data_IF_778234905437
#
_entry.id   IF_778234905437
#
_cell.length_a   1.000
_cell.length_b   1.000
_cell.length_c   1.000
_cell.angle_alpha   90.00
_cell.angle_beta   90.00
_cell.angle_gamma   90.00
#
_symmetry.space_group_name_H-M   'P 1'
#
loop_
_entity.id
_entity.type
_entity.pdbx_description
1 polymer ?
#
# COMPACT_ATOMS: atom_id res chain seq x y z
N UNK A 1 -11.72 29.48 6.10
CA UNK A 1 -12.67 28.39 5.81
C UNK A 1 -13.17 28.37 7.40
N UNK A 2 -14.57 28.32 7.64
CA UNK A 2 -15.05 28.17 8.63
C UNK A 2 -15.25 27.00 9.18
N UNK A 3 -15.34 26.97 10.53
CA UNK A 3 -14.84 25.53 11.17
C UNK A 3 -15.93 24.36 10.92
N UNK A 4 -16.94 24.60 9.97
CA UNK A 4 -17.92 23.76 9.04
C UNK A 4 -17.51 23.66 7.69
N UNK A 5 -15.95 23.67 7.22
CA UNK A 5 -16.17 23.39 6.35
C UNK A 5 -16.37 23.96 4.95
N UNK A 6 -16.95 25.37 5.41
CA UNK A 6 -17.42 26.38 4.39
C UNK A 6 -16.92 26.92 4.32
N UNK A 7 -16.21 27.30 2.78
CA UNK A 7 -14.93 28.34 1.91
C UNK A 7 -16.07 29.72 1.99
N UNK A 8 -15.29 30.83 2.64
CA UNK A 8 -15.63 32.07 2.53
C UNK A 8 -14.21 32.70 2.33
N UNK A 9 -14.96 33.53 1.83
CA UNK A 9 -13.77 35.04 0.98
C UNK A 9 -13.71 35.94 1.97
N UNK A 10 -12.89 36.22 2.74
CA UNK A 10 -12.95 37.35 3.45
C UNK A 10 -12.76 38.96 2.61
N UNK A 11 -13.69 40.10 2.70
CA UNK A 11 -13.49 41.11 2.13
C UNK A 11 -12.55 42.21 2.72
N UNK A 12 -11.82 43.19 2.45
CA UNK A 12 -10.80 43.85 2.93
C UNK A 12 -12.00 44.61 4.63
N UNK A 13 -13.09 44.93 4.24
CA UNK A 13 -13.65 45.42 5.84
C UNK A 13 -13.93 44.01 6.84
N UNK A 14 -13.88 42.89 6.64
CA UNK A 14 -13.77 41.97 7.61
C UNK A 14 -15.10 41.23 7.31
N UNK A 15 -15.95 41.47 6.30
CA UNK A 15 -16.75 40.82 6.09
C UNK A 15 -16.99 39.63 5.58
N UNK A 16 -16.84 38.37 5.73
CA UNK A 16 -17.20 37.21 5.18
C UNK A 16 -18.41 36.45 4.87
N UNK A 17 -17.69 36.16 3.35
CA UNK A 17 -18.98 35.88 2.24
C UNK A 17 -19.14 34.41 1.83
N UNK A 18 -19.73 33.56 1.93
CA UNK A 18 -19.77 32.24 1.30
C UNK A 18 -19.44 32.37 -0.09
N UNK A 19 -18.47 31.50 -0.12
CA UNK A 19 -18.60 30.73 -1.32
C UNK A 19 -18.60 29.77 -2.17
N UNK A 20 -19.16 29.65 -2.94
CA UNK A 20 -19.46 28.37 -3.97
C UNK A 20 -18.40 27.84 -4.96
N UNK A 21 -17.33 27.19 -4.50
CA UNK A 21 -16.68 26.61 -5.34
C UNK A 21 -16.93 25.28 -6.48
N UNK A 22 -17.21 25.71 -7.84
CA UNK A 22 -18.00 24.78 -8.63
C UNK A 22 -16.69 23.85 -8.86
N UNK A 23 -16.96 22.70 -8.19
CA UNK A 23 -15.92 21.84 -8.85
C UNK A 23 -15.54 21.78 -10.45
N UNK A 24 -14.09 22.04 -10.63
CA UNK A 24 -13.84 22.01 -11.89
C UNK A 24 -13.98 20.42 -12.83
N UNK A 25 -14.67 20.82 -13.87
CA UNK A 25 -15.77 19.93 -15.19
C UNK A 25 -14.89 18.58 -15.02
N UNK A 26 -14.93 17.63 -14.71
CA UNK A 26 -13.93 16.01 -15.10
C UNK A 26 -13.09 16.71 -16.83
N UNK A 27 -12.00 16.55 -16.47
CA UNK A 27 -10.73 16.44 -17.80
C UNK A 27 -11.08 14.66 -18.08
N UNK A 28 -11.74 15.22 -19.72
CA UNK A 28 -11.39 13.70 -20.60
C UNK A 28 -9.65 12.96 -20.02
N UNK A 29 -9.67 11.70 -19.99
CA UNK A 29 -8.38 10.97 -19.85
C UNK A 29 -7.32 11.54 -20.67
N UNK A 30 -7.92 12.08 -21.90
CA UNK A 30 -7.00 12.82 -22.69
C UNK A 30 -6.35 13.91 -22.37
N UNK A 31 -7.14 14.83 -22.12
CA UNK A 31 -6.99 16.00 -21.48
C UNK A 31 -5.98 15.58 -19.96
N UNK A 32 -6.10 14.76 -18.77
CA UNK A 32 -5.68 14.20 -17.59
C UNK A 32 -4.04 13.94 -18.16
N UNK A 33 -4.35 12.93 -19.09
CA UNK A 33 -2.44 12.24 -19.92
C UNK A 33 -1.57 13.58 -20.21
N UNK A 34 -2.39 14.43 -21.47
CA UNK A 34 -1.71 15.46 -21.65
C UNK A 34 -1.25 16.14 -20.71
N UNK A 35 -2.02 16.97 -19.73
CA UNK A 35 -1.18 17.34 -18.46
C UNK A 35 -0.38 16.94 -17.77
N UNK A 36 -0.32 15.71 -17.45
CA UNK A 36 0.54 15.02 -16.48
C UNK A 36 1.84 14.80 -17.35
N UNK A 37 1.70 14.57 -18.35
CA UNK A 37 2.99 14.72 -20.17
C UNK A 37 4.04 16.14 -19.14
N UNK A 38 3.25 16.95 -19.34
CA UNK A 38 3.92 18.40 -18.79
C UNK A 38 4.15 18.84 -17.83
N UNK A 39 3.82 18.05 -16.78
CA UNK A 39 4.03 18.27 -15.33
C UNK A 39 5.55 16.99 -14.83
N UNK A 40 6.84 18.24 -14.73
CA UNK A 40 7.95 17.36 -14.78
C UNK A 40 7.84 16.51 -13.62
N UNK A 41 6.67 17.12 -11.87
CA UNK A 41 6.92 15.72 -11.27
C UNK A 41 5.68 14.88 -11.38
N UNK A 42 5.14 14.95 -12.48
CA UNK A 42 4.56 13.89 -12.05
C UNK A 42 4.30 12.82 -13.92
N UNK A 43 5.67 12.45 -14.21
CA UNK A 43 5.45 12.00 -15.73
C UNK A 43 5.84 10.60 -15.44
N UNK A 44 5.37 9.85 -16.12
CA UNK A 44 5.16 8.45 -16.21
C UNK A 44 6.46 8.01 -16.19
N UNK A 45 6.96 6.68 -15.04
CA UNK A 45 7.82 6.26 -15.39
C UNK A 45 8.91 5.82 -16.19
N UNK A 46 9.53 5.66 -16.76
CA UNK A 46 10.59 5.10 -17.94
C UNK A 46 10.79 3.46 -17.30
N UNK A 47 11.08 2.56 -18.62
CA UNK A 47 11.67 1.18 -18.48
C UNK A 47 12.78 1.44 -17.27
N UNK A 48 13.55 2.03 -17.49
CA UNK A 48 14.87 2.34 -16.51
C UNK A 48 14.56 2.59 -14.94
N UNK A 49 13.40 3.15 -14.95
CA UNK A 49 13.46 3.62 -13.51
C UNK A 49 12.38 2.24 -13.18
N UNK A 50 11.66 1.92 -13.81
CA UNK A 50 11.27 0.43 -13.28
C UNK A 50 12.07 -0.71 -13.44
N UNK A 51 13.42 -0.62 -13.94
CA UNK A 51 14.28 -1.80 -13.72
C UNK A 51 15.45 -1.27 -12.76
N UNK A 52 14.91 -0.47 -12.04
CA UNK A 52 16.08 0.52 -10.75
C UNK A 52 14.96 -0.46 -9.49
N UNK A 53 13.56 -0.16 -9.38
CA UNK A 53 12.92 -0.45 -8.15
C UNK A 53 13.07 -1.82 -7.60
N UNK A 54 12.97 -1.42 -6.39
CA UNK A 54 13.29 -3.11 -5.15
C UNK A 54 11.44 -3.55 -5.14
N UNK A 55 11.65 -5.16 -5.75
CA UNK A 55 11.07 -5.57 -5.78
C UNK A 55 10.11 -5.75 -4.14
N UNK A 56 8.61 -6.16 -4.58
CA UNK A 56 8.16 -5.95 -3.30
C UNK A 56 8.14 -6.98 -2.53
N UNK A 57 8.54 -6.58 -1.24
CA UNK A 57 9.13 -8.12 -0.03
C UNK A 57 7.75 -9.40 -0.72
N UNK A 58 8.73 -10.39 -0.64
CA UNK A 58 7.77 -11.55 -0.67
C UNK A 58 6.68 -12.05 0.28
N UNK A 59 6.85 -11.84 1.37
CA UNK A 59 6.22 -11.79 2.69
C UNK A 59 4.68 -10.96 2.39
N UNK A 60 4.99 -9.34 2.35
CA UNK A 60 3.74 -8.49 2.28
C UNK A 60 3.41 -9.01 1.31
N UNK A 61 3.60 -9.38 -0.18
CA UNK A 61 2.81 -9.89 -1.58
C UNK A 61 1.94 -11.45 -1.25
N UNK A 62 2.59 -12.14 -0.75
CA UNK A 62 1.80 -13.33 -0.20
C UNK A 62 1.27 -13.25 0.98
N UNK A 63 1.27 -12.14 1.68
CA UNK A 63 0.08 -11.75 3.14
C UNK A 63 -1.32 -11.07 2.64
N UNK A 64 -0.75 -10.15 1.73
CA UNK A 64 -2.04 -9.39 0.69
C UNK A 64 -2.74 -10.51 -0.12
N UNK A 65 -2.10 -11.29 -0.94
CA UNK A 65 -3.01 -12.45 -1.89
C UNK A 65 -3.39 -13.51 -0.75
N UNK A 66 -3.50 -13.26 0.49
CA UNK A 66 -4.07 -14.85 1.53
C UNK A 66 -5.13 -13.03 2.28
N UNK A 67 -5.56 -11.99 1.71
CA UNK A 67 -6.24 -11.21 2.71
C UNK A 67 -5.66 -11.15 3.86
N UNK A 68 -4.91 -11.30 4.79
CA UNK A 68 -4.46 -11.48 6.01
C UNK A 68 -3.83 -9.81 6.44
N UNK A 69 -4.41 -9.36 8.08
CA UNK A 69 -3.51 -8.52 8.62
C UNK A 69 -2.27 -8.93 8.96
N UNK A 70 -1.06 -8.11 9.05
CA UNK A 70 0.24 -8.83 9.88
C UNK A 70 -0.19 -9.49 10.93
N UNK A 71 -0.61 -9.52 12.01
CA UNK A 71 -1.07 -10.18 12.83
C UNK A 71 -1.93 -11.22 12.92
N UNK A 72 -2.60 -11.39 12.02
CA UNK A 72 -3.04 -12.95 11.10
C UNK A 72 -2.04 -14.09 10.77
N UNK A 73 -1.80 -12.99 9.98
CA UNK A 73 -0.80 -13.58 9.13
C UNK A 73 0.61 -14.20 10.19
N UNK A 74 1.57 -13.26 11.18
CA UNK A 74 1.97 -14.01 12.26
C UNK A 74 1.72 -14.96 13.06
N UNK A 75 0.26 -14.42 13.65
CA UNK A 75 -0.30 -15.92 14.34
C UNK A 75 -0.56 -17.10 13.57
N UNK A 76 -1.08 -17.32 12.23
CA UNK A 76 -1.41 -18.39 11.67
C UNK A 76 -0.63 -19.23 11.12
N UNK A 77 1.08 -18.73 10.80
CA UNK A 77 2.08 -18.98 10.40
C UNK A 77 3.68 -19.08 11.32
N UNK A 78 3.48 -18.85 12.59
CA UNK A 78 4.08 -19.38 13.38
C UNK A 78 5.25 -18.22 13.55
N UNK A 79 5.01 -16.82 12.77
CA UNK A 79 6.09 -16.05 12.40
C UNK A 79 5.98 -14.89 13.17
N UNK A 80 7.28 -14.45 14.08
CA UNK A 80 6.98 -13.37 15.10
C UNK A 80 6.91 -12.25 14.47
N UNK A 81 5.58 -11.50 14.87
CA UNK A 81 5.49 -10.07 14.40
C UNK A 81 6.35 -8.89 13.84
N UNK A 82 7.10 -9.20 14.88
CA UNK A 82 8.32 -8.09 14.81
C UNK A 82 9.12 -8.08 13.67
N UNK A 83 9.07 -9.58 13.24
CA UNK A 83 10.35 -10.42 12.22
C UNK A 83 9.62 -10.10 10.89
N UNK A 84 8.22 -10.35 10.92
CA UNK A 84 7.00 -10.22 9.72
C UNK A 84 7.11 -9.19 9.48
N UNK A 85 7.30 -7.92 10.01
CA UNK A 85 7.21 -5.94 9.64
C UNK A 85 8.58 -5.81 9.37
N UNK A 86 9.83 -6.43 9.83
CA UNK A 86 11.13 -6.16 9.46
C UNK A 86 11.08 -6.80 7.59
N UNK A 87 10.76 -7.78 7.25
CA UNK A 87 10.67 -8.63 6.04
C UNK A 87 10.10 -7.38 5.35
N UNK A 88 8.68 -7.05 5.96
CA UNK A 88 7.37 -6.40 4.58
C UNK A 88 8.18 -4.89 4.51
N UNK A 89 8.95 -4.48 5.44
CA UNK A 89 9.68 -2.94 5.62
C UNK A 89 10.87 -3.00 4.23
N UNK A 90 11.70 -3.91 4.51
CA UNK A 90 13.09 -4.22 3.93
C UNK A 90 13.93 -3.92 5.09
N UNK A 91 13.60 -4.09 6.21
CA UNK A 91 14.54 -3.69 7.47
C UNK A 91 15.66 -4.88 7.13
N UNK A 92 15.56 -6.01 7.19
CA UNK A 92 15.98 -7.66 7.09
C UNK A 92 15.21 -8.32 6.00
N UNK A 93 15.98 -9.63 5.23
CA UNK A 93 15.38 -10.70 4.67
C UNK A 93 15.37 -11.50 5.21
N UNK A 94 14.31 -12.32 4.78
CA UNK A 94 14.35 -13.64 5.56
C UNK A 94 15.20 -14.32 5.09
N UNK A 95 16.08 -15.34 5.80
CA UNK A 95 16.89 -16.25 5.54
C UNK A 95 16.10 -17.42 4.91
N UNK A 96 17.69 -18.78 4.63
CA UNK A 96 17.05 -19.53 3.62
C UNK A 96 16.14 -20.86 3.66
N UNK A 97 15.84 -21.01 5.51
CA UNK A 97 14.47 -21.60 5.58
C UNK A 97 13.70 -20.88 5.61
N UNK A 98 12.93 -19.33 6.09
CA UNK A 98 12.03 -18.67 5.97
C UNK A 98 11.78 -18.65 4.66
N UNK A 99 12.19 -18.33 3.80
CA UNK A 99 11.81 -17.90 2.06
C UNK A 99 11.60 -19.65 1.35
N UNK A 100 12.03 -20.87 2.35
CA UNK A 100 11.57 -21.61 1.37
C UNK A 100 10.49 -21.69 2.24
N UNK A 101 9.85 -21.73 3.39
CA UNK A 101 8.37 -21.75 4.39
C UNK A 101 8.03 -20.90 3.42
N UNK A 102 7.89 -19.71 3.24
CA UNK A 102 7.38 -19.00 2.65
C UNK A 102 6.65 -18.75 1.16
N UNK A 103 7.58 -20.40 0.32
CA UNK A 103 7.14 -21.07 -0.62
C UNK A 103 6.63 -22.00 -0.68
N UNK A 104 6.92 -22.52 0.59
CA UNK A 104 5.54 -24.04 0.85
C UNK A 104 4.20 -22.94 1.32
N UNK A 105 3.85 -21.38 1.81
CA UNK A 105 2.88 -21.50 2.39
C UNK A 105 2.06 -20.85 0.97
N UNK A 106 3.09 -20.30 0.19
CA UNK A 106 2.47 -20.08 -0.95
C UNK A 106 1.85 -21.12 -2.16
N UNK A 107 2.28 -22.45 -1.82
CA UNK A 107 2.07 -23.50 -2.64
C UNK A 107 0.77 -24.20 -2.01
N UNK A 108 0.87 -23.80 -0.73
CA UNK A 108 -0.83 -24.58 0.44
C UNK A 108 -0.66 -24.17 1.74
N UNK A 109 -1.84 -22.93 1.85
CA UNK A 109 -1.62 -21.64 2.87
C UNK A 109 -2.45 -22.82 4.11
N UNK A 110 -3.19 -23.36 3.15
CA UNK A 110 -4.55 -24.08 4.18
C UNK A 110 -4.31 -25.00 5.02
N UNK A 111 -3.20 -26.09 3.75
CA UNK A 111 -2.38 -27.36 5.10
C UNK A 111 -0.97 -26.90 5.66
N UNK A 112 -0.58 -25.84 5.21
CA UNK A 112 0.64 -25.81 5.95
C UNK A 112 -0.50 -25.49 7.64
N UNK A 113 -0.96 -24.17 7.32
CA UNK A 113 -2.47 -23.67 8.76
C UNK A 113 -2.39 -25.43 9.61
N UNK A 114 -3.55 -26.01 8.80
CA UNK A 114 -3.52 -27.41 9.44
C UNK A 114 -2.41 -28.28 10.39
N UNK A 115 -1.83 -28.09 9.25
CA UNK A 115 -0.14 -28.57 10.37
C UNK A 115 0.45 -27.86 11.23
N UNK A 116 0.51 -26.74 11.27
CA UNK A 116 0.46 -25.87 12.65
C UNK A 116 -0.38 -26.21 13.44
N UNK A 117 -1.76 -25.99 13.42
CA UNK A 117 -2.82 -26.29 14.45
C UNK A 117 -3.05 -28.05 14.99
N UNK A 118 -2.41 -28.51 13.94
CA UNK A 118 -2.41 -30.14 14.52
C UNK A 118 -2.30 -30.63 15.87
N UNK A 119 -2.34 -31.42 17.04
CA UNK A 119 -2.07 -31.38 18.01
C UNK A 119 -0.53 -32.29 17.69
N UNK A 120 0.10 -31.70 18.93
CA UNK A 120 1.86 -31.84 19.23
C UNK A 120 1.61 -33.37 18.94
N UNK A 121 2.95 -33.86 18.45
CA UNK A 121 3.26 -35.44 18.30
C UNK A 121 4.10 -35.22 19.53
#
# INVERSE_FOLDING_TARGET
MQDNGTLVRVAADGIEEAVTVKPPAPRSDEAITAAALRDPDAQPLTEADFARMKPVPRAKTLRRALGLTQEEFAARYHIPLGTLRDWEQGRSEPDQPARAYLKVIAHDPEGVHRALTAAPH
#
